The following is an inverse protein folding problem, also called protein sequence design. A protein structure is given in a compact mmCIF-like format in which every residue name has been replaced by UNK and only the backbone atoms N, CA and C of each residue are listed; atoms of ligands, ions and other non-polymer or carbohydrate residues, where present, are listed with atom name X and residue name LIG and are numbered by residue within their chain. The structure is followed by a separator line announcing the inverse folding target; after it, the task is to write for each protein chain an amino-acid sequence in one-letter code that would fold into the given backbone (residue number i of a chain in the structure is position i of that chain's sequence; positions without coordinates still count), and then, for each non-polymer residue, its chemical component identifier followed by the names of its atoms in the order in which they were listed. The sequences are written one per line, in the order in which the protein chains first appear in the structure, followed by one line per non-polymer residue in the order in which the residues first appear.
data_IF_717485008963
#
_entry.id   IF_717485008963
#
_cell.length_a   1.000
_cell.length_b   1.000
_cell.length_c   1.000
_cell.angle_alpha   90.00
_cell.angle_beta   90.00
_cell.angle_gamma   90.00
#
_symmetry.space_group_name_H-M   'P 1'
#
loop_
_entity.id
_entity.type
_entity.pdbx_description
1 polymer ?
#
# COMPACT_ATOMS: atom_id res chain seq x y z
N UNK A 1 -36.33 -42.64 19.68
CA UNK A 1 -35.62 -41.70 18.91
C UNK A 1 -35.14 -40.26 19.76
N UNK A 2 -33.93 -40.06 19.65
CA UNK A 2 -33.49 -38.82 20.76
C UNK A 2 -31.58 -38.65 20.82
N UNK A 3 -31.34 -39.04 19.37
CA UNK A 3 -30.10 -39.33 19.14
C UNK A 3 -29.88 -38.08 17.42
N UNK A 4 -30.19 -37.29 17.34
CA UNK A 4 -30.20 -36.58 16.24
C UNK A 4 -30.25 -35.66 15.75
N UNK A 5 -30.53 -34.35 17.19
CA UNK A 5 -30.74 -32.92 17.68
C UNK A 5 -29.17 -32.48 18.27
N UNK A 6 -28.29 -33.58 18.22
CA UNK A 6 -27.00 -33.13 19.36
C UNK A 6 -25.76 -32.83 17.89
N UNK A 7 -26.22 -33.01 16.48
CA UNK A 7 -25.45 -32.88 15.47
C UNK A 7 -25.57 -31.53 14.87
N UNK A 8 -27.21 -31.13 14.92
CA UNK A 8 -26.99 -29.88 13.92
C UNK A 8 -26.56 -28.70 14.91
N UNK A 9 -26.27 -28.37 15.94
CA UNK A 9 -25.89 -27.37 16.56
C UNK A 9 -24.19 -27.43 16.79
N UNK A 10 -23.61 -28.24 16.35
CA UNK A 10 -22.07 -28.59 16.01
C UNK A 10 -21.83 -27.68 14.68
N UNK A 11 -22.52 -28.23 13.90
CA UNK A 11 -22.27 -27.87 12.31
C UNK A 11 -22.39 -26.49 11.71
N UNK A 12 -23.60 -25.93 12.33
CA UNK A 12 -23.88 -24.25 12.86
C UNK A 12 -22.24 -23.09 13.47
N UNK A 13 -22.33 -23.69 14.10
CA UNK A 13 -21.12 -23.19 15.11
C UNK A 13 -19.35 -23.14 14.45
N UNK A 14 -19.34 -24.05 13.57
CA UNK A 14 -18.14 -23.94 12.49
C UNK A 14 -18.60 -23.46 11.45
N UNK A 15 -19.54 -22.68 11.11
CA UNK A 15 -19.68 -22.16 10.09
C UNK A 15 -19.11 -20.34 10.08
N UNK A 16 -19.56 -20.30 11.48
CA UNK A 16 -19.91 -18.72 12.22
C UNK A 16 -18.20 -18.26 12.26
N UNK A 17 -17.68 -19.37 12.61
CA UNK A 17 -15.64 -18.65 12.56
C UNK A 17 -14.95 -18.49 11.59
N UNK A 18 -15.88 -18.73 10.69
CA UNK A 18 -14.89 -18.52 8.97
C UNK A 18 -15.35 -17.28 8.42
N UNK A 19 -16.04 -16.07 8.75
CA UNK A 19 -16.44 -14.93 8.62
C UNK A 19 -15.19 -13.82 9.56
N UNK A 20 -14.15 -14.28 9.54
CA UNK A 20 -12.92 -13.13 9.94
C UNK A 20 -12.03 -13.50 8.58
N UNK A 21 -12.45 -12.73 7.14
CA UNK A 21 -11.83 -12.83 6.04
C UNK A 21 -11.25 -11.55 6.80
N UNK A 22 -9.71 -11.73 6.78
CA UNK A 22 -8.70 -10.57 7.16
C UNK A 22 -9.26 -8.81 5.70
N UNK A 23 -9.80 -8.36 5.95
CA UNK A 23 -9.95 -7.19 5.47
C UNK A 23 -8.73 -6.50 4.78
N UNK A 24 -7.29 -6.64 5.26
CA UNK A 24 -6.43 -6.21 4.95
C UNK A 24 -6.23 -6.84 3.45
N UNK A 25 -5.51 -5.96 2.53
CA UNK A 25 -4.96 -6.36 1.46
C UNK A 25 -3.25 -7.62 1.68
N UNK A 26 -3.41 -8.47 1.20
CA UNK A 26 -2.58 -9.71 1.47
C UNK A 26 -1.24 -8.61 0.49
N UNK A 27 0.08 -9.24 0.55
CA UNK A 27 1.24 -8.90 0.13
C UNK A 27 1.46 -9.28 -0.94
N UNK A 28 1.60 -8.74 -2.05
CA UNK A 28 1.59 -9.24 -3.61
C UNK A 28 3.50 -8.94 -4.26
N UNK A 29 4.19 -8.17 -3.84
CA UNK A 29 5.23 -8.22 -4.03
C UNK A 29 5.98 -9.32 -4.74
N UNK A 30 5.75 -10.94 -3.71
CA UNK A 30 6.17 -11.97 -4.02
C UNK A 30 5.35 -12.80 -5.80
N UNK A 31 4.56 -12.00 -6.06
CA UNK A 31 3.77 -12.11 -7.26
C UNK A 31 4.59 -11.42 -8.73
N UNK A 32 5.43 -10.77 -8.20
CA UNK A 32 6.17 -9.80 -9.39
C UNK A 32 7.71 -9.93 -8.83
N UNK A 33 8.02 -10.18 -8.09
CA UNK A 33 9.61 -10.25 -7.62
C UNK A 33 9.80 -11.93 -7.27
N UNK A 34 10.64 -12.68 -7.76
CA UNK A 34 10.93 -14.40 -7.42
C UNK A 34 11.53 -14.32 -5.91
N UNK A 35 10.97 -15.04 -5.15
CA UNK A 35 11.23 -15.46 -3.78
C UNK A 35 12.71 -15.59 -3.65
N UNK A 36 13.21 -16.50 -4.92
CA UNK A 36 14.69 -16.64 -4.71
C UNK A 36 16.02 -15.49 -5.08
N UNK A 37 15.04 -14.33 -5.73
CA UNK A 37 15.84 -13.08 -5.20
C UNK A 37 16.60 -12.90 -4.09
N UNK A 38 17.70 -12.71 -3.56
CA UNK A 38 18.44 -12.99 -2.33
C UNK A 38 18.25 -11.39 -2.14
N UNK A 39 18.02 -10.85 -1.02
CA UNK A 39 17.81 -9.78 -0.46
C UNK A 39 19.85 -9.12 -0.29
N UNK A 40 19.82 -8.75 -1.09
CA UNK A 40 21.52 -8.15 -0.47
C UNK A 40 21.77 -8.48 0.92
N UNK A 41 22.84 -8.87 1.09
CA UNK A 41 23.44 -9.08 2.67
C UNK A 41 24.55 -7.68 2.80
N UNK A 42 24.95 -7.30 1.96
CA UNK A 42 25.00 -5.64 1.76
C UNK A 42 24.51 -4.59 2.39
N UNK A 43 24.85 -3.69 2.94
CA UNK A 43 23.87 -2.81 3.01
C UNK A 43 24.28 -1.63 1.74
N UNK A 44 22.91 -0.85 1.44
CA UNK A 44 23.21 -0.03 0.50
C UNK A 44 24.37 1.50 0.96
N UNK A 45 24.40 1.18 2.26
CA UNK A 45 25.69 2.18 2.81
C UNK A 45 27.41 1.71 2.01
N UNK A 46 27.09 0.68 1.43
CA UNK A 46 28.43 0.30 0.87
C UNK A 46 28.28 0.63 -0.72
N UNK A 47 27.51 0.88 -0.99
CA UNK A 47 27.62 0.95 -2.59
C UNK A 47 27.87 2.34 -3.55
N UNK A 48 28.97 3.14 -2.16
CA UNK A 48 29.71 4.34 -2.75
C UNK A 48 29.03 5.46 -2.04
N UNK A 49 29.92 6.95 -2.49
CA UNK A 49 29.34 8.15 -1.96
C UNK A 49 28.66 9.05 -3.35
N UNK A 50 28.04 8.26 -4.35
CA UNK A 50 27.32 8.81 -4.85
C UNK A 50 25.58 8.35 -4.83
N UNK A 51 24.71 9.01 -5.44
CA UNK A 51 23.48 8.27 -5.14
C UNK A 51 23.00 7.69 -6.38
N UNK A 52 22.15 6.85 -6.09
CA UNK A 52 22.15 5.65 -6.84
C UNK A 52 21.28 6.08 -8.09
N UNK A 53 20.63 5.73 -9.68
CA UNK A 53 20.00 6.66 -10.38
C UNK A 53 19.21 5.24 -10.51
N UNK A 54 18.02 5.30 -10.51
CA UNK A 54 17.36 4.58 -10.52
C UNK A 54 15.43 5.13 -11.12
N UNK A 55 14.93 4.47 -11.80
CA UNK A 55 13.81 4.52 -12.49
C UNK A 55 13.07 4.18 -11.23
N UNK A 56 11.17 4.57 -11.69
CA UNK A 56 10.24 4.29 -10.46
C UNK A 56 9.36 3.63 -11.26
N UNK A 57 8.60 2.43 -10.78
CA UNK A 57 7.20 1.96 -11.54
C UNK A 57 6.59 1.86 -10.59
N UNK A 58 5.25 2.04 -10.87
CA UNK A 58 4.21 1.82 -10.19
C UNK A 58 3.02 0.52 -10.77
N UNK A 59 3.15 -0.29 -9.97
CA UNK A 59 2.06 -1.23 -10.52
C UNK A 59 0.82 -1.45 -9.72
N UNK A 60 0.29 -0.68 -10.41
CA UNK A 60 -1.33 -1.44 -10.12
C UNK A 60 -2.00 -2.86 -9.86
N UNK A 61 -2.05 -3.79 -8.59
CA UNK A 61 -2.32 -4.71 -8.29
C UNK A 61 -3.63 -4.99 -8.56
N UNK A 62 -4.60 -5.36 -8.94
CA UNK A 62 -5.94 -6.21 -9.26
C UNK A 62 -6.43 -7.64 -9.01
N UNK A 63 -5.07 -8.73 -8.78
CA UNK A 63 -5.22 -9.53 -8.65
C UNK A 63 -6.13 -10.44 -7.82
N UNK A 64 -6.36 -9.80 -6.84
CA UNK A 64 -7.60 -10.03 -5.70
C UNK A 64 -8.84 -9.97 -6.33
N UNK A 65 -9.08 -11.09 -5.70
CA UNK A 65 -10.64 -11.06 -5.52
C UNK A 65 -11.58 -10.27 -5.35
N UNK A 66 -10.92 -9.48 -4.03
CA UNK A 66 -11.63 -8.59 -3.09
C UNK A 66 -10.95 -6.98 -3.64
N UNK A 67 -10.46 -7.00 -4.36
CA UNK A 67 -9.40 -5.57 -5.31
C UNK A 67 -10.17 -4.54 -4.95
N UNK A 68 -9.94 -3.64 -4.38
CA UNK A 68 -10.98 -2.65 -4.90
C UNK A 68 -10.63 -1.99 -6.06
N UNK A 69 -11.66 -1.21 -6.72
CA UNK A 69 -10.96 -0.50 -7.91
C UNK A 69 -9.84 0.31 -7.76
N UNK A 70 -8.95 0.89 -8.83
CA UNK A 70 -8.24 1.43 -8.92
C UNK A 70 -8.33 2.53 -8.37
N UNK A 71 -6.96 3.38 -8.36
CA UNK A 71 -7.13 5.08 -8.42
C UNK A 71 -7.34 5.13 -9.84
N UNK A 72 -7.96 6.56 -9.97
CA UNK A 72 -7.65 7.70 -11.51
C UNK A 72 -6.65 7.69 -11.83
N UNK A 73 -6.82 7.86 -12.65
CA UNK A 73 -5.09 7.72 -13.63
C UNK A 73 -4.24 9.06 -13.08
N UNK A 74 -5.10 10.19 -12.85
CA UNK A 74 -4.32 11.95 -12.61
C UNK A 74 -3.91 11.17 -10.92
N UNK A 75 -5.03 10.76 -10.24
CA UNK A 75 -4.15 10.29 -8.90
C UNK A 75 -2.93 9.34 -8.52
N UNK A 76 -2.90 8.26 -9.21
CA UNK A 76 -1.96 7.40 -9.49
C UNK A 76 -1.29 8.15 -10.14
N UNK A 77 -0.59 9.44 -11.12
CA UNK A 77 0.31 10.37 -11.44
C UNK A 77 1.08 10.72 -10.58
N UNK A 78 -0.56 11.11 -10.02
CA UNK A 78 0.58 12.63 -8.71
C UNK A 78 1.04 11.25 -7.36
N UNK A 79 0.95 10.70 -7.36
CA UNK A 79 1.26 9.25 -6.33
C UNK A 79 2.31 8.61 -6.68
N UNK A 80 2.67 8.87 -7.96
CA UNK A 80 4.08 8.55 -8.32
C UNK A 80 4.97 9.69 -8.48
N UNK A 81 4.64 10.87 -9.19
CA UNK A 81 5.71 12.16 -8.82
C UNK A 81 5.55 12.27 -6.96
N UNK A 82 5.18 12.26 -5.96
CA UNK A 82 5.01 12.44 -4.92
C UNK A 82 6.20 11.57 -4.02
N UNK A 83 5.63 10.11 -4.54
CA UNK A 83 6.97 9.18 -4.06
C UNK A 83 8.23 8.93 -4.53
N UNK A 84 8.82 9.28 -5.90
CA UNK A 84 9.59 9.76 -6.56
C UNK A 84 10.11 11.26 -5.47
N UNK A 85 9.68 11.98 -5.69
CA UNK A 85 10.34 13.13 -4.75
C UNK A 85 10.40 12.59 -3.04
N UNK A 86 9.29 11.99 -2.46
CA UNK A 86 10.07 11.27 -0.89
C UNK A 86 11.27 9.96 -1.35
N UNK A 87 10.89 9.39 -1.65
CA UNK A 87 12.18 8.50 -1.66
C UNK A 87 13.27 9.03 -2.26
N UNK A 88 13.72 9.93 -2.73
CA UNK A 88 14.68 10.44 -3.51
C UNK A 88 15.41 11.42 -2.40
N UNK A 89 14.27 11.83 -1.77
CA UNK A 89 14.83 12.71 -0.12
C UNK A 89 15.47 11.79 0.92
N UNK A 90 14.71 10.92 0.80
CA UNK A 90 15.05 9.50 1.98
C UNK A 90 15.94 8.71 2.20
N UNK A 91 16.57 8.33 0.99
CA UNK A 91 17.04 7.50 0.78
C UNK A 91 18.41 7.91 -0.38
N UNK A 92 19.50 7.40 -0.22
CA UNK A 92 20.83 7.69 -1.51
C UNK A 92 20.12 7.20 -2.77
N UNK A 93 19.51 7.48 -3.49
CA UNK A 93 18.33 6.92 -4.65
C UNK A 93 17.95 8.65 -5.16
N UNK A 94 18.48 8.73 -6.17
CA UNK A 94 18.06 9.73 -7.38
C UNK A 94 16.93 9.20 -8.22
N UNK A 95 15.85 9.40 -8.24
CA UNK A 95 14.67 8.69 -9.03
C UNK A 95 14.54 9.93 -9.97
N UNK A 96 14.60 8.86 -11.50
CA UNK A 96 14.97 10.38 -12.52
C UNK A 96 13.61 10.40 -13.27
N UNK A 97 13.04 9.06 -13.35
CA UNK A 97 11.79 9.03 -14.07
C UNK A 97 10.44 8.00 -13.27
N UNK A 98 9.53 8.50 -13.79
CA UNK A 98 8.42 7.55 -13.38
C UNK A 98 8.09 7.06 -14.77
N UNK A 99 8.12 5.34 -14.81
CA UNK A 99 7.88 4.60 -15.77
C UNK A 99 6.06 3.71 -15.92
N UNK A 100 6.32 3.46 -17.45
CA UNK A 100 4.82 2.94 -17.44
C UNK A 100 5.36 1.22 -16.94
N UNK A 101 3.90 0.78 -16.56
CA UNK A 101 3.56 -0.75 -15.73
C UNK A 101 2.95 -1.17 -17.20
N UNK A 102 2.80 -1.18 -17.87
CA UNK A 102 1.88 -1.23 -19.43
C UNK A 102 1.92 -2.38 -19.07
N UNK A 103 3.18 -3.55 -19.15
CA UNK A 103 3.64 -4.98 -19.57
C UNK A 103 4.15 -5.50 -18.21
N UNK A 104 4.20 -5.09 -17.01
CA UNK A 104 4.48 -5.42 -15.61
C UNK A 104 2.79 -6.71 -15.63
N UNK A 105 3.20 -7.79 -15.20
CA UNK A 105 2.15 -8.65 -15.03
C UNK A 105 2.76 -9.59 -14.19
N UNK A 106 1.63 -10.05 -12.70
CA UNK A 106 1.51 -10.65 -11.52
C UNK A 106 1.87 -12.31 -12.44
N UNK A 107 2.96 -12.93 -11.52
CA UNK A 107 3.27 -14.32 -12.10
C UNK A 107 3.41 -15.26 -10.65
N UNK A 108 2.68 -15.95 -10.41
CA UNK A 108 2.65 -17.25 -8.99
C UNK A 108 4.00 -17.52 -8.94
N UNK A 109 5.06 -17.40 -9.26
CA UNK A 109 6.02 -16.83 -8.85
C UNK A 109 7.18 -15.87 -8.75
N UNK A 110 6.78 -14.86 -8.83
CA UNK A 110 7.28 -13.67 -9.90
C UNK A 110 8.03 -13.97 -10.67
N UNK A 111 8.42 -12.85 -11.47
CA UNK A 111 9.40 -12.98 -12.98
C UNK A 111 10.16 -11.80 -13.00
N UNK A 112 11.23 -11.81 -12.04
CA UNK A 112 12.31 -10.56 -12.38
C UNK A 112 12.63 -9.83 -13.81
N UNK A 113 12.57 -11.09 -14.62
CA UNK A 113 12.79 -10.78 -16.31
C UNK A 113 11.98 -9.36 -16.54
N UNK A 114 11.05 -9.15 -16.61
CA UNK A 114 10.32 -7.80 -17.05
C UNK A 114 10.50 -6.67 -16.45
N UNK A 115 10.87 -6.65 -14.83
CA UNK A 115 11.86 -5.84 -14.50
C UNK A 115 13.19 -5.48 -15.32
N UNK A 116 14.43 -6.46 -15.51
CA UNK A 116 15.33 -6.23 -16.16
C UNK A 116 15.53 -5.72 -17.46
N UNK A 117 14.27 -6.13 -18.34
CA UNK A 117 13.75 -5.82 -19.43
C UNK A 117 13.51 -4.64 -19.52
N UNK A 118 12.68 -4.16 -18.50
CA UNK A 118 12.44 -2.44 -18.52
C UNK A 118 13.75 -1.51 -18.30
N UNK A 119 14.59 -2.28 -17.07
CA UNK A 119 15.83 -1.00 -16.45
C UNK A 119 17.00 -1.41 -18.00
N UNK A 120 16.86 -2.39 -18.69
CA UNK A 120 17.45 -2.38 -19.88
C UNK A 120 16.79 -1.44 -21.12
N UNK A 121 15.55 -1.49 -21.31
CA UNK A 121 14.98 -0.74 -22.54
C UNK A 121 15.20 1.22 -22.27
N UNK A 122 15.59 1.25 -20.50
CA UNK A 122 15.43 2.74 -20.22
C UNK A 122 17.22 3.17 -19.79
N UNK A 123 18.10 1.54 -19.68
CA UNK A 123 19.23 2.14 -19.80
C UNK A 123 19.72 2.39 -17.86
N UNK A 124 19.06 1.81 -17.16
CA UNK A 124 18.77 1.85 -16.17
C UNK A 124 19.50 0.64 -15.13
N UNK A 125 20.63 1.00 -14.52
CA UNK A 125 21.14 -0.02 -13.45
C UNK A 125 20.30 -0.29 -12.26
N UNK A 126 19.49 0.24 -11.71
CA UNK A 126 18.72 0.36 -10.57
C UNK A 126 17.35 0.55 -11.09
N UNK A 127 16.63 0.35 -9.77
CA UNK A 127 14.43 0.40 -10.68
C UNK A 127 14.34 0.19 -9.12
N UNK A 128 13.54 1.28 -8.70
CA UNK A 128 12.17 1.39 -8.06
C UNK A 128 11.20 0.49 -8.16
N UNK A 129 10.37 -0.19 -7.49
CA UNK A 129 8.93 -1.09 -7.78
C UNK A 129 8.49 -0.81 -7.04
N UNK A 130 7.26 -0.33 -7.08
CA UNK A 130 6.21 0.11 -5.63
C UNK A 130 4.40 -0.71 -6.11
N UNK A 131 4.59 -2.04 -5.48
CA UNK A 131 3.54 -2.61 -6.10
C UNK A 131 2.20 -2.12 -5.60
N UNK A 132 1.32 -1.39 -5.85
CA UNK A 132 0.14 -0.87 -5.43
C UNK A 132 -1.34 -1.80 -5.29
N UNK A 133 -1.87 -2.19 -4.20
CA UNK A 133 -3.22 -2.76 -4.20
C UNK A 133 -4.00 -2.36 -3.00
N UNK A 134 -5.28 -2.21 -3.07
CA UNK A 134 -5.70 -2.39 -2.02
C UNK A 134 -7.51 -3.10 -2.26
N UNK A 135 -8.31 -2.74 -0.26
CA UNK A 135 -9.40 -3.77 -0.57
C UNK A 135 -10.60 -2.85 -0.08
N UNK A 136 -11.52 -3.01 -0.31
CA UNK A 136 -13.30 -2.16 0.06
C UNK A 136 -13.83 -2.77 1.13
N UNK A 137 -14.54 -2.45 1.55
CA UNK A 137 -15.96 -2.87 2.46
C UNK A 137 -16.55 -1.89 2.44
N UNK A 138 -17.67 -2.25 2.06
CA UNK A 138 -19.07 -1.51 2.51
C UNK A 138 -19.63 -2.53 3.60
N UNK A 139 -20.50 -1.42 4.21
CA UNK A 139 -21.27 -2.28 4.99
C UNK A 139 -22.55 -1.01 6.08
N UNK A 140 -23.92 -1.79 6.07
CA UNK A 140 -24.84 -0.78 6.55
C UNK A 140 -24.27 -0.73 7.95
N UNK A 141 -24.49 0.66 8.82
CA UNK A 141 -24.43 1.03 10.20
C UNK A 141 -25.76 2.13 10.46
N UNK A 142 -25.31 2.73 12.14
CA UNK A 142 -25.75 3.80 12.27
C UNK A 142 -24.79 4.63 12.71
N UNK A 143 -24.84 6.13 11.57
CA UNK A 143 -23.90 6.76 11.77
C UNK A 143 -24.01 7.68 12.73
N UNK A 144 -23.56 8.46 13.93
CA UNK A 144 -24.00 9.90 14.71
C UNK A 144 -23.35 11.13 14.13
N UNK A 145 -23.96 11.69 13.74
CA UNK A 145 -23.89 13.65 13.27
C UNK A 145 -23.27 14.13 14.03
N UNK A 146 -21.79 14.12 14.39
CA UNK A 146 -20.90 14.80 15.58
C UNK A 146 -21.35 15.68 16.31
N UNK A 147 -22.30 16.77 16.41
CA UNK A 147 -22.67 17.38 17.60
C UNK A 147 -24.09 17.32 17.50
N UNK A 148 -24.86 16.01 17.25
CA UNK A 148 -26.30 16.12 17.51
C UNK A 148 -26.05 14.28 17.77
N UNK A 149 -27.30 14.13 19.24
CA UNK A 149 -27.64 12.99 19.49
C UNK A 149 -28.11 11.91 18.87
N UNK A 150 -28.46 12.69 17.26
CA UNK A 150 -29.52 11.50 16.19
C UNK A 150 -28.48 10.27 15.76
N UNK A 151 -28.88 9.55 15.63
CA UNK A 151 -28.24 8.52 15.09
C UNK A 151 -29.22 8.15 13.61
N UNK A 152 -28.37 8.17 12.78
CA UNK A 152 -29.04 7.73 11.29
C UNK A 152 -28.70 6.59 10.64
N UNK A 153 -29.26 6.29 10.10
CA UNK A 153 -28.83 4.37 9.65
C UNK A 153 -28.53 5.45 7.90
N UNK A 154 -26.91 4.45 7.92
CA UNK A 154 -26.66 5.19 6.81
C UNK A 154 -25.58 3.49 5.94
N UNK A 155 -24.32 3.72 4.97
CA UNK A 155 -23.54 3.00 4.88
C UNK A 155 -21.90 3.54 5.18
N UNK A 156 -21.39 2.51 5.46
CA UNK A 156 -19.68 2.88 5.72
C UNK A 156 -19.24 2.06 4.67
N UNK A 157 -18.00 2.60 4.36
CA UNK A 157 -17.14 2.33 3.20
C UNK A 157 -15.63 2.48 3.82
N UNK A 158 -14.77 1.06 4.03
CA UNK A 158 -13.61 0.83 4.71
C UNK A 158 -12.57 0.62 3.26
N UNK A 159 -11.52 1.57 3.57
CA UNK A 159 -10.55 1.26 2.48
C UNK A 159 -9.61 0.74 3.06
N UNK A 160 -8.54 -0.22 2.89
CA UNK A 160 -7.04 -0.40 2.98
C UNK A 160 -6.57 -0.46 1.98
N UNK A 161 -5.30 0.36 2.07
CA UNK A 161 -4.43 0.57 1.20
C UNK A 161 -2.91 0.05 1.22
N UNK A 162 -2.69 -0.67 0.30
CA UNK A 162 -0.77 -1.22 0.55
C UNK A 162 -0.01 -0.97 -0.36
N UNK A 163 1.13 -0.49 0.36
CA UNK A 163 2.38 0.18 -1.04
C UNK A 163 3.39 -1.15 -0.78
N UNK A 164 4.02 -1.51 -1.60
CA UNK A 164 5.15 -2.80 -1.23
C UNK A 164 6.02 -2.48 -2.16
N UNK A 165 7.00 -1.85 -1.38
CA UNK A 165 8.42 -1.39 -2.29
C UNK A 165 9.18 -1.86 -2.15
N UNK A 166 10.15 -2.37 -3.16
CA UNK A 166 11.62 -3.12 -3.68
C UNK A 166 12.25 -2.02 -4.30
N UNK A 167 13.87 -1.79 -3.76
CA UNK A 167 14.89 -1.22 -4.86
C UNK A 167 15.84 -2.50 -5.29
N UNK A 168 15.47 -2.95 -6.93
CA UNK A 168 16.44 -3.35 -7.42
C UNK A 168 17.65 -3.13 -8.13
N UNK A 169 18.75 -3.97 -7.88
CA UNK A 169 19.84 -4.03 -8.70
C UNK A 169 20.04 -4.86 -9.88
N UNK A 170 19.84 -4.35 -10.95
CA UNK A 170 19.50 -4.88 -12.09
C UNK A 170 20.57 -5.72 -12.90
N UNK A 171 21.70 -5.06 -12.18
CA UNK A 171 22.84 -5.67 -12.82
C UNK A 171 23.34 -7.34 -11.96
N UNK A 172 22.81 -7.06 -10.76
CA UNK A 172 23.18 -8.24 -9.82
C UNK A 172 22.42 -9.20 -9.75
N UNK A 173 21.00 -8.60 -9.95
CA UNK A 173 20.25 -9.56 -10.08
C UNK A 173 19.65 -9.44 -8.33
N UNK A 174 19.74 -8.63 -7.72
CA UNK A 174 19.31 -8.68 -6.47
C UNK A 174 18.35 -7.39 -5.64
N UNK A 175 17.58 -7.72 -4.76
CA UNK A 175 16.94 -6.42 -4.01
C UNK A 175 17.65 -6.09 -2.94
N UNK A 176 18.02 -4.98 -3.25
CA UNK A 176 19.04 -4.38 -2.51
C UNK A 176 18.07 -3.68 -1.09
N UNK A 177 16.79 -3.24 -1.17
CA UNK A 177 15.76 -2.78 -0.11
C UNK A 177 14.38 -3.10 -0.09
N UNK A 178 13.45 -3.72 1.20
CA UNK A 178 12.14 -3.72 0.65
C UNK A 178 11.78 -3.37 1.44
N UNK A 179 10.20 -2.74 1.85
CA UNK A 179 9.55 -2.11 3.03
C UNK A 179 7.71 -1.92 2.46
N UNK A 180 7.23 -2.01 3.06
CA UNK A 180 5.24 -1.75 2.80
C UNK A 180 4.78 -0.13 3.54
N UNK A 181 4.19 0.13 3.25
CA UNK A 181 3.21 1.29 3.85
C UNK A 181 1.83 0.90 3.41
N UNK A 182 1.23 1.02 4.84
CA UNK A 182 -0.43 0.81 4.75
C UNK A 182 -1.36 1.70 5.33
N UNK A 183 -2.31 1.95 4.53
CA UNK A 183 -3.17 3.04 4.66
C UNK A 183 -4.38 2.43 5.07
N UNK A 184 -5.16 3.08 5.99
CA UNK A 184 -6.65 3.09 5.82
C UNK A 184 -7.56 3.88 6.16
N UNK A 185 -8.12 4.33 5.38
CA UNK A 185 -9.48 5.52 5.29
C UNK A 185 -10.98 4.88 5.58
N UNK A 186 -11.83 5.87 6.04
CA UNK A 186 -13.06 5.70 6.00
C UNK A 186 -14.32 6.87 5.32
N UNK A 187 -15.41 6.21 4.84
CA UNK A 187 -16.32 7.17 4.31
C UNK A 187 -17.62 6.82 4.83
N UNK A 188 -18.21 7.85 5.26
CA UNK A 188 -19.72 7.38 6.08
C UNK A 188 -20.56 8.16 5.21
N UNK A 189 -21.27 7.21 4.78
CA UNK A 189 -22.60 8.15 3.81
C UNK A 189 -24.04 7.83 4.31
N UNK A 190 -24.59 8.66 5.43
CA UNK A 190 -25.95 8.87 5.53
C UNK A 190 -26.86 8.32 4.64
N UNK A 191 -27.78 7.75 5.10
CA UNK A 191 -29.30 7.47 3.78
C UNK A 191 -30.41 8.11 4.12
N UNK A 192 -30.58 9.39 5.08
CA UNK A 192 -31.32 10.40 5.47
C UNK A 192 -31.56 11.82 4.47
N UNK A 193 -32.51 11.67 3.70
CA UNK A 193 -32.75 12.98 2.90
C UNK A 193 -32.38 13.77 4.05
N UNK A 194 -31.86 15.17 2.89
CA UNK A 194 -31.23 16.17 3.55
C UNK A 194 -30.02 16.36 4.07
N UNK A 195 -29.95 15.50 4.42
CA UNK A 195 -28.20 15.42 5.17
C UNK A 195 -26.95 15.80 3.57
N UNK A 196 -27.27 16.06 2.65
CA UNK A 196 -26.39 15.58 1.88
C UNK A 196 -25.71 16.89 1.44
N UNK A 197 -25.71 18.44 2.53
CA UNK A 197 -24.62 19.60 2.23
C UNK A 197 -23.39 19.06 3.01
N UNK A 198 -23.27 17.90 4.06
CA UNK A 198 -22.22 17.75 5.11
C UNK A 198 -21.99 16.37 5.00
N UNK A 199 -22.29 15.71 3.80
CA UNK A 199 -21.68 14.23 3.61
C UNK A 199 -21.62 14.09 2.15
N UNK A 200 -21.37 12.71 1.72
CA UNK A 200 -20.74 12.10 2.23
C UNK A 200 -18.98 12.69 2.75
N UNK A 201 -18.52 12.42 4.00
CA UNK A 201 -17.22 12.51 4.78
C UNK A 201 -16.29 11.39 4.69
N UNK A 202 -15.28 11.50 4.34
CA UNK A 202 -14.12 10.77 4.14
C UNK A 202 -13.00 11.09 5.87
N UNK A 203 -12.76 10.21 6.14
CA UNK A 203 -11.32 10.28 7.24
C UNK A 203 -10.94 9.27 7.45
N UNK A 204 -9.75 9.22 7.88
CA UNK A 204 -8.83 8.62 8.80
C UNK A 204 -8.62 8.08 9.71
N UNK A 205 -8.89 6.55 9.98
CA UNK A 205 -9.52 5.46 11.08
C UNK A 205 -8.13 4.94 11.90
N UNK A 206 -7.78 4.41 12.78
CA UNK A 206 -8.55 4.78 13.78
C UNK A 206 -8.31 5.70 15.22
N UNK A 207 -6.97 6.59 15.33
CA UNK A 207 -6.03 7.31 15.97
C UNK A 207 -5.77 8.12 15.35
N UNK A 208 -5.90 9.24 14.02
CA UNK A 208 -5.00 9.54 13.70
C UNK A 208 -5.77 10.94 14.29
N UNK A 209 -5.08 11.73 15.63
CA UNK A 209 -5.50 12.87 16.25
C UNK A 209 -6.04 13.88 15.38
N UNK A 210 -5.86 13.91 13.94
CA UNK A 210 -6.05 15.32 13.49
C UNK A 210 -7.23 14.09 12.27
N UNK A 211 -8.56 14.05 12.32
CA UNK A 211 -9.30 14.18 12.03
C UNK A 211 -10.08 15.27 10.95
N UNK A 212 -9.07 14.91 9.96
CA UNK A 212 -9.36 15.89 8.71
C UNK A 212 -10.21 14.95 7.82
N UNK A 213 -11.32 16.14 7.59
CA UNK A 213 -12.55 15.58 6.80
C UNK A 213 -12.04 16.06 5.40
N UNK A 214 -12.53 15.24 4.11
CA UNK A 214 -12.31 15.54 2.70
C UNK A 214 -13.32 15.64 2.25
N UNK A 215 -13.82 16.78 1.45
CA UNK A 215 -14.71 17.05 0.95
C UNK A 215 -14.39 16.19 -0.53
N UNK A 216 -15.49 15.32 -1.69
CA UNK A 216 -15.04 14.48 -2.55
C UNK A 216 -14.00 15.13 -3.60
N UNK A 217 -13.44 15.21 -4.08
CA UNK A 217 -12.17 16.36 -5.10
C UNK A 217 -12.35 14.93 -6.12
N UNK A 218 -12.21 14.15 -5.97
CA UNK A 218 -12.09 13.08 -7.22
C UNK A 218 -13.02 11.74 -8.10
N UNK A 219 -13.83 12.62 -8.81
CA UNK A 219 -14.87 12.33 -9.47
C UNK A 219 -15.89 11.13 -8.53
N UNK A 220 -15.91 12.13 -7.31
CA UNK A 220 -16.78 11.17 -6.09
C UNK A 220 -16.22 11.14 -4.86
N UNK A 221 -17.26 10.73 -4.14
CA UNK A 221 -16.47 10.19 -2.48
C UNK A 221 -15.27 9.11 -2.45
N UNK A 222 -16.22 7.62 -3.26
CA UNK A 222 -15.08 6.62 -2.77
C UNK A 222 -13.72 6.96 -3.75
N UNK A 223 -13.58 8.04 -4.95
CA UNK A 223 -12.09 8.20 -5.34
C UNK A 223 -11.38 8.89 -4.46
N UNK A 224 -12.03 9.95 -3.75
CA UNK A 224 -11.51 10.85 -2.25
C UNK A 224 -11.14 9.71 -0.85
N UNK A 225 -11.81 8.63 -0.88
CA UNK A 225 -11.67 7.52 0.06
C UNK A 225 -10.26 6.72 -0.32
N UNK A 226 -9.88 6.41 -1.20
CA UNK A 226 -8.95 5.49 -2.04
C UNK A 226 -7.65 6.19 -2.20
N UNK A 227 -7.54 7.51 -2.33
CA UNK A 227 -6.84 8.44 -2.61
C UNK A 227 -6.15 9.28 -1.13
N UNK A 228 -7.08 9.15 -0.33
CA UNK A 228 -7.06 9.50 1.04
C UNK A 228 -5.80 8.54 1.79
N UNK A 229 -6.67 6.84 1.78
CA UNK A 229 -6.08 5.76 2.30
C UNK A 229 -4.56 5.63 1.95
N UNK A 230 -4.41 5.79 0.17
CA UNK A 230 -2.92 5.23 -0.23
C UNK A 230 -2.21 6.73 -0.13
N UNK A 231 -2.35 7.97 0.24
CA UNK A 231 -1.68 9.13 0.47
C UNK A 231 -0.79 8.97 2.02
N UNK A 232 -2.14 8.08 2.75
CA UNK A 232 -1.71 7.51 4.17
C UNK A 232 -0.51 6.45 4.32
N UNK A 233 -1.16 5.51 3.53
CA UNK A 233 -0.09 4.34 2.94
C UNK A 233 1.77 5.06 2.71
N UNK A 234 1.60 5.83 1.98
CA UNK A 234 2.80 6.01 1.26
C UNK A 234 3.53 7.21 2.28
N UNK A 235 2.83 7.96 2.87
CA UNK A 235 3.60 8.38 4.44
C UNK A 235 4.24 7.43 5.73
N UNK A 236 3.68 6.41 5.52
CA UNK A 236 4.00 5.00 6.20
C UNK A 236 5.13 4.42 5.54
N UNK A 237 5.07 4.17 4.64
CA UNK A 237 6.00 3.95 3.38
C UNK A 237 7.43 4.74 3.45
N UNK A 238 7.26 5.94 3.64
CA UNK A 238 8.36 6.94 3.42
C UNK A 238 9.18 7.04 4.54
N UNK A 239 8.35 7.04 5.96
CA UNK A 239 9.02 6.71 7.41
C UNK A 239 9.75 5.25 7.63
N UNK A 240 9.34 4.62 7.13
CA UNK A 240 9.80 2.96 7.22
C UNK A 240 11.02 2.54 6.87
N UNK A 241 11.18 3.53 5.24
CA UNK A 241 12.21 3.76 4.39
C UNK A 241 13.21 4.18 5.01
N UNK A 242 13.34 5.73 5.94
CA UNK A 242 14.07 6.56 6.29
C UNK A 242 14.66 5.79 7.78
N UNK A 243 13.40 5.33 8.50
CA UNK A 243 13.81 4.23 9.89
C UNK A 243 14.74 3.18 9.07
N UNK A 244 14.52 2.19 8.61
CA UNK A 244 15.19 1.13 7.84
C UNK A 244 16.55 2.07 7.57
N UNK A 245 16.80 2.99 6.92
CA UNK A 245 18.08 3.69 6.06
C UNK A 245 18.77 4.31 7.25
N UNK A 246 18.47 4.48 8.30
CA UNK A 246 19.56 5.03 9.43
C UNK A 246 19.66 3.89 9.92
N UNK A 247 18.88 3.14 10.20
CA UNK A 247 19.12 1.99 11.13
C UNK A 247 20.62 1.01 10.26
N UNK A 248 20.58 1.24 9.01
CA UNK A 248 21.63 0.94 8.40
C UNK A 248 23.26 1.35 8.62
N UNK A 249 22.80 2.51 8.18
CA UNK A 249 24.01 4.00 8.52
C UNK A 249 24.41 3.65 9.66
N UNK A 250 23.60 3.56 10.81
CA UNK A 250 24.29 3.29 12.60
C UNK A 250 24.98 1.92 12.88
N UNK A 251 24.32 1.01 11.85
CA UNK A 251 24.83 -0.77 12.45
C UNK A 251 26.23 -0.29 11.65
N UNK A 252 26.21 0.11 10.35
CA UNK A 252 27.70 -0.05 9.63
C UNK A 252 28.68 1.24 10.28
N UNK A 253 28.49 2.37 10.64
CA UNK A 253 29.17 3.04 11.30
C UNK A 253 29.56 2.25 12.77
N UNK A 254 28.82 1.44 13.30
CA UNK A 254 29.10 0.84 14.86
C UNK A 254 30.46 -0.60 14.26
N UNK A 255 29.86 -0.86 12.98
CA UNK A 255 31.44 -1.91 12.69
C UNK A 255 32.56 -1.49 12.21
N UNK A 256 32.51 -0.10 11.65
CA UNK A 256 34.04 0.54 11.32
C UNK A 256 34.44 1.10 12.32
N UNK A 257 33.87 1.20 13.53
CA UNK A 257 34.35 1.54 14.79
C UNK A 257 34.93 0.57 15.39
N UNK A 258 34.29 -0.84 15.12
CA UNK A 258 35.08 -1.99 15.90
C UNK A 258 36.15 -2.34 15.50
N UNK A 259 36.25 -2.03 13.70
CA UNK A 259 37.46 -2.61 13.12
C UNK A 259 38.58 -1.89 13.10
N UNK A 260 38.54 -0.26 13.75
CA UNK A 260 39.68 0.33 14.20
C UNK A 260 40.39 0.34 15.28
#
# INVERSE_FOLDING_TARGET
MCNLVKGAGLVAGIMMLTACASTLPPTRIGNYLSSDNRVAVEPLTKLGNQPLRAGLVLVPDKSDPGAAPGLPDEALTRLGEELKQEISRTLPVTITDVLSAEHIRPQPNGDWAQFAELGRTHGLDYLVVVVVSSTEQEYPMTLFLGWTTHAQPGYRRDNWSLLEFALLDLKNNQTLMQAEGRGWATLDRPSAPGIDQWYPVVYLRPQDPERHFWPPTYEGAPNTLRVVSFNQAAKRLTLKLQNSWLGQAEADAAMRRASS
#
